data_IF_262215317121
#
_entry.id   IF_262215317121
#
_cell.length_a   1.000
_cell.length_b   1.000
_cell.length_c   1.000
_cell.angle_alpha   90.00
_cell.angle_beta   90.00
_cell.angle_gamma   90.00
#
_symmetry.space_group_name_H-M   'P 1'
#
loop_
_entity.id
_entity.type
_entity.pdbx_description
1 polymer ?
#
# COMPACT_ATOMS: atom_id res chain seq x y z
N UNK A 1 -9.12 0.28 -10.07
CA UNK A 1 -10.60 1.04 -10.25
C UNK A 1 -10.88 0.95 -8.95
N UNK A 2 -10.99 2.23 -8.77
CA UNK A 2 -12.25 2.43 -7.22
C UNK A 2 -13.11 2.78 -7.68
N UNK A 3 -14.12 2.28 -7.01
CA UNK A 3 -15.68 2.70 -7.16
C UNK A 3 -16.18 3.06 -5.96
N UNK A 4 -17.14 4.26 -6.36
CA UNK A 4 -17.56 5.11 -5.41
C UNK A 4 -18.57 5.97 -5.49
N UNK A 5 -19.71 5.55 -5.09
CA UNK A 5 -20.95 6.50 -5.51
C UNK A 5 -21.11 6.04 -7.16
N UNK A 6 -21.47 4.97 -6.87
CA UNK A 6 -21.31 4.86 -8.85
C UNK A 6 -20.12 4.98 -9.53
N UNK A 7 -19.70 6.17 -9.20
CA UNK A 7 -18.30 6.44 -9.95
C UNK A 7 -17.28 5.36 -10.29
N UNK A 8 -16.53 5.42 -11.13
CA UNK A 8 -15.44 4.57 -11.29
C UNK A 8 -14.10 5.51 -12.12
N UNK A 9 -13.56 5.32 -11.21
CA UNK A 9 -12.32 6.09 -11.56
C UNK A 9 -10.90 5.04 -11.27
N UNK A 10 -9.77 5.64 -12.17
CA UNK A 10 -8.51 5.07 -12.09
C UNK A 10 -7.16 6.01 -11.79
N UNK A 11 -6.58 5.85 -11.39
CA UNK A 11 -5.36 6.33 -10.93
C UNK A 11 -4.06 5.54 -11.13
N UNK A 12 -2.99 6.21 -11.77
CA UNK A 12 -1.92 5.34 -12.51
C UNK A 12 -0.75 6.44 -12.15
N UNK A 13 0.51 6.05 -11.54
CA UNK A 13 1.20 6.57 -11.41
C UNK A 13 2.92 5.77 -11.72
N UNK A 14 3.73 6.44 -12.14
CA UNK A 14 5.14 5.67 -12.48
C UNK A 14 6.12 6.81 -11.49
N UNK A 15 6.96 5.63 -10.43
CA UNK A 15 8.06 6.37 -9.78
C UNK A 15 9.10 5.09 -9.99
N UNK A 16 10.20 5.84 -9.40
CA UNK A 16 11.37 4.56 -9.25
C UNK A 16 11.63 4.37 -7.45
N UNK A 17 12.09 3.14 -7.56
CA UNK A 17 12.25 2.56 -6.38
C UNK A 17 12.99 1.67 -6.00
N UNK A 18 13.42 0.57 -5.31
CA UNK A 18 14.21 -0.34 -4.80
C UNK A 18 13.29 -1.28 -4.82
N UNK A 19 13.76 -2.96 -4.87
CA UNK A 19 13.95 -3.72 -4.88
C UNK A 19 14.34 -5.04 -3.66
N UNK A 20 14.02 -5.48 -2.96
CA UNK A 20 14.94 -6.52 -2.02
C UNK A 20 14.17 -8.14 -1.74
N UNK A 21 14.59 -8.79 -1.83
CA UNK A 21 13.91 -10.30 -1.53
C UNK A 21 15.36 -10.42 0.11
N UNK A 22 14.48 -10.81 1.02
CA UNK A 22 14.90 -11.87 2.22
C UNK A 22 13.82 -12.67 2.72
N UNK A 23 13.26 -12.91 3.38
CA UNK A 23 12.12 -13.70 3.98
C UNK A 23 10.91 -13.12 3.22
N UNK A 24 10.80 -12.08 3.06
CA UNK A 24 9.36 -11.78 2.35
C UNK A 24 9.97 -10.80 0.98
N UNK A 25 9.45 -10.30 0.21
CA UNK A 25 9.79 -9.20 -0.91
C UNK A 25 9.51 -7.85 -0.74
N UNK A 26 10.43 -7.11 -0.71
CA UNK A 26 10.52 -5.31 0.03
C UNK A 26 10.72 -4.70 -1.01
N UNK A 27 9.12 -3.68 -1.74
CA UNK A 27 9.28 -3.03 -2.61
C UNK A 27 9.55 -1.55 -1.39
N UNK A 28 10.39 -0.75 -2.44
CA UNK A 28 10.49 0.69 -1.50
C UNK A 28 10.38 2.01 -2.52
N UNK A 29 9.51 2.91 -2.55
CA UNK A 29 9.90 4.11 -3.14
C UNK A 29 9.42 5.60 -2.58
N UNK A 30 9.26 6.15 -2.99
CA UNK A 30 8.92 7.65 -2.41
C UNK A 30 7.59 8.52 -3.30
N UNK A 31 6.56 8.23 -2.59
CA UNK A 31 5.29 9.19 -3.23
C UNK A 31 5.63 10.72 -2.73
N UNK A 32 5.48 11.46 -3.70
CA UNK A 32 5.34 12.76 -4.10
C UNK A 32 4.00 13.39 -3.90
N UNK A 33 3.38 14.25 -3.30
CA UNK A 33 1.95 14.70 -3.41
C UNK A 33 2.10 16.26 -3.26
N UNK A 34 1.55 17.13 -3.68
CA UNK A 34 1.63 18.38 -4.24
C UNK A 34 2.49 19.00 -2.64
N UNK A 35 1.68 18.70 -1.14
CA UNK A 35 2.45 19.47 -0.01
C UNK A 35 2.68 17.61 0.85
N UNK A 36 3.42 16.74 0.37
CA UNK A 36 3.65 15.83 1.17
C UNK A 36 4.71 14.68 0.07
N UNK A 37 5.55 14.46 0.88
CA UNK A 37 6.53 12.92 0.76
C UNK A 37 6.73 12.37 1.48
N UNK A 38 6.25 10.98 1.08
CA UNK A 38 5.86 9.65 2.08
C UNK A 38 6.94 8.53 1.80
N UNK A 39 7.38 8.34 2.21
CA UNK A 39 8.72 6.98 2.50
C UNK A 39 7.44 6.03 1.99
N UNK A 40 7.25 5.03 0.52
CA UNK A 40 6.48 3.90 0.95
C UNK A 40 7.20 2.61 1.65
N UNK A 41 6.82 1.25 1.87
CA UNK A 41 7.31 -0.19 1.94
C UNK A 41 6.11 -0.73 1.41
N UNK A 42 6.21 -1.64 0.48
CA UNK A 42 5.52 -2.72 -0.06
C UNK A 42 6.30 -3.64 0.82
N UNK A 43 5.57 -4.78 1.69
CA UNK A 43 6.09 -5.93 2.15
C UNK A 43 5.40 -6.82 1.45
N UNK A 44 5.39 -7.92 0.75
CA UNK A 44 4.56 -9.06 -0.09
C UNK A 44 5.05 -10.29 0.90
N UNK A 45 4.23 -10.80 1.59
CA UNK A 45 4.62 -12.34 2.14
C UNK A 45 4.11 -13.35 0.92
N UNK A 46 3.80 -14.56 1.25
CA UNK A 46 2.84 -15.55 0.63
C UNK A 46 1.65 -15.28 0.65
N UNK A 47 0.59 -15.01 1.79
CA UNK A 47 -0.58 -14.74 2.21
C UNK A 47 -1.29 -13.44 2.46
N UNK A 48 -0.31 -12.72 2.61
CA UNK A 48 -0.50 -10.62 3.27
C UNK A 48 0.54 -10.13 2.30
N UNK A 49 -0.33 -8.96 2.01
CA UNK A 49 0.34 -7.74 2.10
C UNK A 49 0.62 -6.56 2.70
N UNK A 50 1.76 -6.19 3.35
CA UNK A 50 1.49 -4.54 4.12
C UNK A 50 1.75 -3.70 3.32
N UNK A 51 1.25 -2.22 3.11
CA UNK A 51 1.84 -1.25 2.86
C UNK A 51 1.82 0.00 3.67
N UNK A 52 2.99 0.13 3.75
CA UNK A 52 3.37 1.13 5.21
C UNK A 52 3.90 2.78 4.51
N UNK A 53 3.35 3.56 5.07
CA UNK A 53 3.84 4.59 4.37
C UNK A 53 4.06 5.49 5.70
N UNK A 54 4.83 5.93 5.71
CA UNK A 54 5.98 6.94 7.01
C UNK A 54 6.78 8.55 6.10
N UNK A 55 6.11 9.55 7.58
CA UNK A 55 6.59 10.70 6.80
C UNK A 55 4.87 11.49 6.78
N UNK A 56 4.88 12.36 6.41
CA UNK A 56 3.45 13.20 6.54
C UNK A 56 2.16 12.88 6.36
N UNK A 57 1.96 11.37 5.81
CA UNK A 57 1.29 10.18 6.10
C UNK A 57 2.09 8.83 6.99
N UNK A 58 1.22 8.58 8.09
CA UNK A 58 1.95 7.14 8.70
C UNK A 58 0.76 6.62 8.63
N UNK A 59 0.90 5.18 8.05
CA UNK A 59 -0.30 4.36 7.83
C UNK A 59 0.20 2.92 7.45
N UNK A 60 -0.59 2.09 8.16
CA UNK A 60 0.04 0.54 7.77
C UNK A 60 -0.91 -0.55 7.44
N UNK A 61 -1.19 -0.34 6.20
CA UNK A 61 -2.25 -1.37 5.26
C UNK A 61 -2.03 -2.68 5.71
N UNK A 62 -2.34 -3.34 6.04
CA UNK A 62 -2.68 -5.07 5.97
C UNK A 62 -3.27 -5.51 5.08
N UNK A 63 -3.16 -6.25 4.28
CA UNK A 63 -4.00 -7.14 3.53
C UNK A 63 -3.89 -8.72 3.89
N UNK A 64 -5.09 -8.96 4.13
CA UNK A 64 -5.24 -11.02 4.65
C UNK A 64 -6.27 -10.94 3.65
N UNK A 65 -6.36 -12.03 2.99
CA UNK A 65 -7.45 -12.66 2.10
C UNK A 65 -8.87 -13.16 3.03
N UNK A 66 -9.70 -12.31 2.97
CA UNK A 66 -10.95 -12.96 3.50
C UNK A 66 -11.02 -12.39 4.77
N UNK A 67 -10.10 -12.01 5.32
CA UNK A 67 -10.30 -11.06 6.48
C UNK A 67 -10.55 -9.61 6.76
N UNK A 68 -11.43 -8.71 7.77
CA UNK A 68 -11.23 -7.39 8.15
C UNK A 68 -10.28 -7.07 8.86
N UNK A 69 -9.53 -6.02 8.65
CA UNK A 69 -8.21 -5.72 9.18
C UNK A 69 -8.62 -4.25 9.38
N UNK A 70 -8.28 -3.68 10.85
CA UNK A 70 -8.32 -2.11 11.00
C UNK A 70 -6.73 -1.19 10.81
N UNK A 71 -7.04 -0.05 10.37
CA UNK A 71 -5.84 0.38 10.63
C UNK A 71 -6.47 2.07 10.68
N UNK A 72 -5.04 2.56 11.01
CA UNK A 72 -5.01 4.56 10.80
C UNK A 72 -4.46 5.27 9.90
N UNK A 73 -5.55 5.89 9.02
CA UNK A 73 -4.70 7.05 8.06
C UNK A 73 -4.35 8.24 9.49
N UNK A 74 -3.46 8.99 9.59
CA UNK A 74 -2.51 9.31 10.57
C UNK A 74 -1.64 10.38 9.64
N UNK A 75 -2.61 11.88 9.93
CA UNK A 75 -1.56 12.72 8.96
C UNK A 75 -1.65 14.37 10.15
N UNK A 76 -0.83 15.28 10.30
CA UNK A 76 -0.91 16.65 11.18
C UNK A 76 -2.20 17.15 11.53
N UNK A 77 -2.85 16.89 10.50
CA UNK A 77 -4.50 17.15 10.86
C UNK A 77 -5.42 16.12 12.18
N UNK A 78 -4.75 15.59 12.37
CA UNK A 78 -5.72 14.09 12.49
C UNK A 78 -5.99 12.30 12.14
N UNK A 79 -6.26 12.19 13.29
CA UNK A 79 -6.50 10.37 12.44
C UNK A 79 -8.10 10.12 12.40
N UNK A 80 -7.54 9.18 11.27
CA UNK A 80 -8.87 8.39 10.60
C UNK A 80 -8.95 6.80 11.01
N UNK A 81 -9.46 6.14 11.47
CA UNK A 81 -9.75 4.79 11.51
C UNK A 81 -10.25 4.36 10.12
N UNK A 82 -9.80 3.77 10.00
CA UNK A 82 -10.61 2.45 8.47
C UNK A 82 -10.17 1.12 8.67
N UNK A 83 -11.99 0.24 8.10
CA UNK A 83 -11.84 -0.68 8.06
C UNK A 83 -11.35 -1.63 6.62
N UNK A 84 -10.49 -2.64 6.26
CA UNK A 84 -10.01 -2.93 5.12
C UNK A 84 -10.89 -4.17 4.83
N UNK A 85 -11.43 -4.81 4.19
CA UNK A 85 -11.78 -6.03 4.00
C UNK A 85 -11.88 -6.42 2.49
N UNK A 86 -10.27 -7.39 2.58
CA UNK A 86 -9.18 -8.25 1.88
C UNK A 86 -10.44 -9.13 0.96
N UNK A 87 -10.57 -9.44 -0.04
CA UNK A 87 -11.22 -9.97 -1.05
C UNK A 87 -10.48 -11.07 -1.44
N UNK A 88 -9.68 -10.48 -2.31
CA UNK A 88 -8.44 -11.19 -2.65
C UNK A 88 -6.65 -10.80 -3.09
N UNK A 89 -5.70 -11.07 -3.22
CA UNK A 89 -4.38 -10.32 -3.35
C UNK A 89 -4.49 -11.86 -4.74
N UNK A 90 -3.93 -11.10 -5.32
CA UNK A 90 -2.98 -11.65 -6.70
C UNK A 90 -1.74 -11.27 -6.68
N UNK A 91 -0.38 -11.47 -6.36
CA UNK A 91 1.02 -10.78 -6.52
C UNK A 91 1.45 -12.27 -6.95
N UNK A 92 2.55 -11.63 -7.70
CA UNK A 92 4.29 -11.80 -8.41
C UNK A 92 5.27 -11.01 -7.90
N UNK A 93 6.78 -11.49 -7.44
CA UNK A 93 7.41 -10.85 -7.44
C UNK A 93 8.84 -11.67 -8.30
N UNK A 94 9.24 -11.21 -8.44
CA UNK A 94 10.76 -11.72 -9.22
C UNK A 94 12.02 -10.52 -9.35
N UNK A 95 13.21 -10.88 -9.22
CA UNK A 95 13.80 -10.18 -10.20
C UNK A 95 13.99 -9.37 -11.34
N UNK A 96 13.08 -10.19 -12.17
CA UNK A 96 12.82 -9.24 -13.21
C UNK A 96 11.87 -8.78 -13.66
N UNK A 97 10.43 -8.51 -12.44
CA UNK A 97 9.70 -7.25 -12.63
C UNK A 97 8.44 -8.34 -11.61
N UNK A 98 7.43 -7.76 -11.50
CA UNK A 98 6.18 -8.19 -10.72
C UNK A 98 5.09 -7.57 -11.13
N UNK A 99 3.65 -8.26 -10.46
CA UNK A 99 2.78 -7.59 -10.33
C UNK A 99 1.60 -7.83 -9.55
#
# INVERSE_FOLDING_TARGET
>A
MLKQHNEKEKFEFTTEGTWQQRQSNFIRYVEQMEDATVNVTIKVDDDSVKLIRKGDINMNLHFVEGQTTTTFYDISAGRIPLEVKTLRILHFVSGDGGK
#
